data_IF_010947380268
#
_entry.id   IF_010947380268
#
_cell.length_a   1.000
_cell.length_b   1.000
_cell.length_c   1.000
_cell.angle_alpha   90.00
_cell.angle_beta   90.00
_cell.angle_gamma   90.00
#
_symmetry.space_group_name_H-M   'P 1'
#
loop_
_entity.id
_entity.type
_entity.pdbx_description
1 polymer ?
#
# COMPACT_ATOMS: atom_id res chain seq x y z
N UNK A 1 23.32 11.56 -5.61
CA UNK A 1 22.97 10.85 -4.57
C UNK A 1 21.38 10.95 -4.27
N UNK A 2 20.63 10.31 -3.73
CA UNK A 2 19.50 10.45 -2.85
C UNK A 2 18.72 9.56 -1.70
N UNK A 3 18.53 9.92 -0.73
CA UNK A 3 17.89 8.94 0.26
C UNK A 3 17.51 7.94 -0.33
N UNK A 4 17.47 6.88 0.36
CA UNK A 4 16.90 5.19 -0.15
C UNK A 4 16.62 4.46 0.86
N UNK A 5 15.91 3.58 0.93
CA UNK A 5 15.15 2.86 2.09
C UNK A 5 14.70 3.60 3.61
N UNK A 6 13.72 4.50 2.51
CA UNK A 6 13.04 5.46 3.38
C UNK A 6 11.79 5.91 3.53
N UNK A 7 11.40 5.61 4.37
CA UNK A 7 9.70 6.08 4.59
C UNK A 7 9.27 7.15 3.59
N UNK A 8 7.95 6.65 3.45
CA UNK A 8 7.30 8.10 2.11
C UNK A 8 6.40 8.74 3.16
N UNK A 9 6.33 10.01 2.99
CA UNK A 9 4.89 11.18 3.47
C UNK A 9 4.26 11.32 2.27
N UNK A 10 2.65 11.58 3.12
CA UNK A 10 2.14 11.98 2.56
C UNK A 10 1.16 13.25 2.98
N UNK A 11 0.36 13.89 2.13
CA UNK A 11 -0.21 15.44 2.40
C UNK A 11 -1.69 13.98 3.44
N UNK A 12 -2.41 15.52 4.31
CA UNK A 12 -3.54 14.99 4.81
C UNK A 12 -4.68 14.30 3.78
N UNK A 13 -4.70 15.32 2.66
CA UNK A 13 -5.88 15.04 1.49
C UNK A 13 -5.54 13.96 1.32
N UNK A 14 -3.90 13.49 0.57
CA UNK A 14 -3.91 12.19 0.04
C UNK A 14 -4.02 10.65 1.39
N UNK A 15 -3.68 10.90 2.61
CA UNK A 15 -3.54 9.82 3.60
C UNK A 15 -5.00 9.91 4.29
N UNK A 16 -5.65 10.68 4.29
CA UNK A 16 -7.07 10.55 4.71
C UNK A 16 -6.77 9.88 6.20
N UNK A 17 -7.66 8.70 6.19
CA UNK A 17 -8.15 8.33 7.93
C UNK A 17 -7.18 7.48 8.66
N UNK A 18 -6.36 7.10 7.59
CA UNK A 18 -5.05 6.35 7.68
C UNK A 18 -3.65 6.67 8.54
N UNK A 19 -3.95 7.51 8.72
CA UNK A 19 -3.09 8.26 9.40
C UNK A 19 -3.18 8.06 11.18
N UNK A 20 -4.85 7.85 11.36
CA UNK A 20 -5.07 7.36 12.59
C UNK A 20 -5.20 5.68 13.26
N UNK A 21 -4.50 5.32 11.89
CA UNK A 21 -3.93 3.96 12.01
C UNK A 21 -2.77 3.55 12.44
N UNK A 22 -1.74 4.85 12.67
CA UNK A 22 -0.42 4.52 13.21
C UNK A 22 0.18 3.64 14.12
N UNK A 23 1.14 3.52 14.10
CA UNK A 23 1.67 1.66 14.32
C UNK A 23 1.11 0.35 13.99
N UNK A 24 -0.21 0.33 13.18
CA UNK A 24 -0.50 -0.79 12.54
C UNK A 24 0.20 -1.61 11.11
N UNK A 25 1.20 -2.26 11.39
CA UNK A 25 1.60 -3.38 10.24
C UNK A 25 0.87 -4.14 9.47
N UNK A 26 0.79 -4.31 8.53
CA UNK A 26 -0.16 -5.29 7.31
C UNK A 26 1.01 -5.92 5.93
N UNK A 27 0.90 -7.34 6.18
CA UNK A 27 1.83 -7.56 5.30
C UNK A 27 0.96 -6.90 3.88
N UNK A 28 1.80 -7.03 2.94
CA UNK A 28 1.13 -6.38 1.32
C UNK A 28 2.37 -6.97 0.65
N UNK A 29 1.54 -6.09 -0.66
CA UNK A 29 1.67 -6.68 -2.20
C UNK A 29 2.40 -5.08 -2.59
N UNK A 30 3.27 -4.88 -2.54
CA UNK A 30 3.64 -3.16 -3.06
C UNK A 30 4.38 -3.22 -4.22
N UNK A 31 4.16 -2.00 -4.90
CA UNK A 31 4.72 -2.16 -6.43
C UNK A 31 4.92 -0.28 -6.57
N UNK A 32 6.04 -0.04 -7.34
CA UNK A 32 7.10 0.85 -7.83
C UNK A 32 7.47 1.04 -8.62
N UNK A 33 7.47 2.96 -9.33
CA UNK A 33 8.46 2.43 -10.96
C UNK A 33 7.64 1.91 -11.70
N UNK A 34 8.24 2.14 -13.27
CA UNK A 34 7.68 1.18 -14.53
C UNK A 34 8.97 0.98 -15.33
N UNK A 35 8.45 0.61 -16.64
CA UNK A 35 9.44 0.09 -17.31
C UNK A 35 9.81 1.37 -18.24
N UNK A 36 11.02 1.46 -18.16
CA UNK A 36 12.06 2.49 -18.44
C UNK A 36 12.75 3.49 -17.67
N UNK A 37 11.83 3.38 -16.24
CA UNK A 37 12.17 3.75 -15.22
C UNK A 37 13.95 4.04 -14.96
N UNK A 38 14.30 4.82 -14.60
CA UNK A 38 16.06 4.95 -14.11
C UNK A 38 16.17 3.77 -13.36
N UNK A 39 15.48 3.74 -12.28
CA UNK A 39 15.63 2.42 -11.56
C UNK A 39 15.06 0.95 -11.80
N UNK A 40 14.11 1.10 -13.02
CA UNK A 40 13.13 0.12 -13.02
C UNK A 40 11.96 0.04 -12.12
N UNK A 41 10.94 -1.00 -12.41
CA UNK A 41 9.87 -1.11 -11.41
C UNK A 41 10.51 -2.45 -10.59
N UNK A 42 9.90 -2.20 -9.47
CA UNK A 42 10.00 -2.98 -8.37
C UNK A 42 8.22 -4.11 -7.44
N UNK A 43 8.49 -4.58 -7.35
CA UNK A 43 7.31 -5.49 -6.40
C UNK A 43 7.98 -6.50 -5.51
N UNK A 44 7.11 -5.62 -4.26
CA UNK A 44 7.58 -6.55 -2.88
C UNK A 44 6.59 -7.11 -2.37
N UNK A 45 6.66 -8.14 -1.21
CA UNK A 45 5.82 -8.71 -0.70
C UNK A 45 6.53 -9.12 1.04
N UNK A 46 5.92 -7.76 1.66
CA UNK A 46 6.49 -7.36 2.81
C UNK A 46 5.51 -6.91 3.57
N UNK A 47 5.95 -6.50 5.25
CA UNK A 47 5.26 -5.72 6.06
C UNK A 47 5.41 -4.36 6.04
N UNK A 48 4.19 -3.59 5.75
CA UNK A 48 3.97 -2.00 5.67
C UNK A 48 3.84 -1.75 6.94
N UNK A 49 4.43 -0.48 7.47
CA UNK A 49 3.68 0.07 8.83
C UNK A 49 2.79 1.24 8.51
N UNK A 50 1.79 1.31 9.28
CA UNK A 50 1.07 2.77 9.03
C UNK A 50 1.82 3.92 10.11
N UNK A 51 2.01 4.93 9.86
CA UNK A 51 2.66 5.69 10.89
C UNK A 51 1.57 7.44 10.65
N UNK A 52 2.09 8.22 11.78
CA UNK A 52 1.55 9.35 11.74
C UNK A 52 1.42 10.31 10.36
N UNK A 53 2.87 10.19 9.66
CA UNK A 53 3.26 10.54 8.91
C UNK A 53 3.44 10.37 7.43
N UNK A 54 3.28 9.17 7.67
CA UNK A 54 2.95 8.09 6.24
C UNK A 54 3.15 6.99 6.42
N UNK A 55 3.91 6.22 5.60
CA UNK A 55 4.38 4.76 5.07
C UNK A 55 5.54 4.40 5.49
N UNK A 56 5.96 3.33 6.14
CA UNK A 56 7.26 2.85 6.55
C UNK A 56 7.05 1.26 6.48
N UNK A 57 8.14 0.53 6.96
CA UNK A 57 7.92 -0.71 6.80
C UNK A 57 8.86 -1.60 5.66
N UNK A 58 9.42 -2.86 6.12
CA UNK A 58 10.51 -3.06 5.03
C UNK A 58 9.53 -2.89 3.69
N UNK A 59 8.48 -3.50 3.35
CA UNK A 59 7.79 -3.05 2.08
C UNK A 59 8.10 -1.57 1.47
N UNK A 60 7.64 -0.64 2.35
CA UNK A 60 7.76 0.66 1.81
C UNK A 60 9.46 1.39 1.48
N UNK A 61 10.23 0.94 2.37
CA UNK A 61 11.06 1.19 2.41
C UNK A 61 12.34 0.61 1.04
N UNK A 62 12.07 -0.83 0.93
CA UNK A 62 12.37 -1.19 -0.44
C UNK A 62 11.79 -0.43 -2.08
N UNK A 63 10.53 -0.57 -1.74
CA UNK A 63 9.92 0.66 -2.81
C UNK A 63 10.62 1.38 -2.84
N UNK A 64 10.68 2.81 -1.76
CA UNK A 64 11.26 3.92 -1.80
C UNK A 64 13.06 4.10 -2.77
N UNK A 65 13.67 3.05 -3.05
CA UNK A 65 14.50 2.91 -4.06
C UNK A 65 14.07 2.75 -5.25
N UNK A 66 13.11 2.60 -5.66
CA UNK A 66 12.58 2.71 -7.24
C UNK A 66 11.25 3.83 -7.31
N UNK A 67 11.02 4.30 -6.33
CA UNK A 67 9.97 5.43 -6.50
C UNK A 67 10.89 6.63 -6.55
N UNK A 68 10.20 7.34 -7.85
CA UNK A 68 10.55 8.72 -8.07
C UNK A 68 9.60 10.48 -7.41
N UNK A 69 10.09 10.97 -7.14
CA UNK A 69 8.82 12.16 -6.65
C UNK A 69 7.77 12.58 -7.98
N UNK A 70 6.68 12.66 -7.46
CA UNK A 70 5.58 12.87 -8.54
C UNK A 70 5.08 11.69 -8.89
N UNK A 71 5.59 9.98 -8.55
CA UNK A 71 4.82 9.09 -9.09
C UNK A 71 3.87 8.77 -8.06
N UNK A 72 3.29 7.62 -8.24
CA UNK A 72 2.22 6.78 -7.52
C UNK A 72 2.89 5.59 -7.31
N UNK A 73 2.70 4.78 -6.10
CA UNK A 73 3.31 3.27 -5.51
C UNK A 73 1.38 3.50 -5.82
N UNK A 74 1.72 1.65 -5.45
CA UNK A 74 0.66 0.74 -5.79
C UNK A 74 0.52 -0.34 -4.63
N UNK A 75 -0.36 -0.18 -4.02
CA UNK A 75 -0.71 -1.08 -2.62
C UNK A 75 -1.39 -2.39 -2.49
N UNK A 76 -1.56 -3.73 -2.54
CA UNK A 76 -2.18 -4.52 -2.48
C UNK A 76 -2.58 -4.92 -0.94
N UNK A 77 -3.40 -5.17 -0.26
CA UNK A 77 -3.69 -5.30 0.75
C UNK A 77 -3.89 -6.42 0.97
N UNK A 78 -4.18 -7.25 0.04
CA UNK A 78 -4.51 -8.54 -0.02
C UNK A 78 -3.47 -9.15 -0.95
N UNK A 79 -2.25 -8.95 -1.50
CA UNK A 79 -1.85 -9.46 -2.29
C UNK A 79 -0.37 -10.27 -1.46
N UNK A 80 -0.22 -10.16 -0.35
CA UNK A 80 0.86 -10.90 0.37
C UNK A 80 0.14 -11.95 1.61
N UNK A 81 -0.98 -12.61 0.93
CA UNK A 81 -1.81 -13.19 1.67
C UNK A 81 -1.48 -14.45 0.99
N UNK A 82 -0.75 -15.62 1.51
CA UNK A 82 -0.39 -17.07 0.78
C UNK A 82 -1.53 -17.61 1.16
N UNK A 83 -1.90 -18.07 -0.03
CA UNK A 83 -3.11 -19.51 -0.27
C UNK A 83 -2.57 -19.83 -1.19
N UNK A 84 -2.94 -21.40 -1.34
CA UNK A 84 -3.05 -22.16 -3.31
C UNK A 84 -3.70 -21.76 -3.73
N UNK A 85 -3.33 -21.20 -5.24
CA UNK A 85 -3.62 -21.08 -5.99
C UNK A 85 -4.41 -19.18 -5.87
N UNK A 86 -3.53 -18.53 -5.28
CA UNK A 86 -3.28 -17.11 -4.87
C UNK A 86 -4.78 -16.65 -4.15
N UNK A 87 -4.95 -15.61 -3.24
CA UNK A 87 -5.88 -15.00 -2.87
C UNK A 87 -7.19 -14.14 -4.13
N UNK A 88 -8.08 -14.89 -3.83
CA UNK A 88 -9.28 -14.17 -4.83
C UNK A 88 -10.47 -13.38 -4.16
N UNK A 89 -10.19 -12.18 -4.30
CA UNK A 89 -10.93 -11.12 -3.73
C UNK A 89 -12.42 -11.37 -3.99
N UNK A 90 -12.83 -11.40 -5.30
CA UNK A 90 -14.12 -11.95 -6.02
C UNK A 90 -14.69 -12.90 -5.24
N UNK A 91 -13.91 -14.30 -4.92
CA UNK A 91 -14.47 -15.57 -3.80
C UNK A 91 -14.93 -15.07 -2.95
N UNK A 92 -14.45 -14.17 -1.93
CA UNK A 92 -14.59 -13.31 -0.60
C UNK A 92 -15.89 -12.89 -0.88
N UNK A 93 -16.18 -11.59 -1.87
CA UNK A 93 -17.31 -11.33 -1.84
C UNK A 93 -18.56 -11.73 -2.83
N UNK A 94 -18.10 -13.09 -3.01
CA UNK A 94 -19.23 -13.48 -4.05
C UNK A 94 -19.54 -14.49 -2.92
N UNK A 95 -19.17 -14.96 -2.19
CA UNK A 95 -19.63 -16.13 -0.91
C UNK A 95 -21.12 -15.75 -0.17
N UNK A 96 -21.74 -16.93 -0.48
CA UNK A 96 -23.38 -16.66 -0.28
C UNK A 96 -23.71 -16.15 1.40
N UNK A 97 -22.63 -16.76 1.98
CA UNK A 97 -22.66 -16.54 3.89
C UNK A 97 -22.42 -15.19 3.92
N UNK A 98 -21.79 -14.40 2.79
CA UNK A 98 -21.46 -12.84 3.30
C UNK A 98 -22.37 -11.99 3.26
N UNK A 99 -23.68 -11.98 2.24
CA UNK A 99 -24.73 -11.53 1.71
C UNK A 99 -25.50 -10.59 3.00
N UNK A 100 -25.20 -11.55 3.85
CA UNK A 100 -26.26 -10.68 4.93
C UNK A 100 -25.01 -10.05 6.33
N UNK A 101 -23.73 -10.37 5.98
CA UNK A 101 -22.69 -9.96 7.03
C UNK A 101 -22.64 -8.06 6.53
N UNK A 102 -21.87 -7.40 7.66
CA UNK A 102 -21.49 -6.08 7.49
C UNK A 102 -20.44 -5.96 6.32
N UNK A 103 -20.45 -5.02 5.58
CA UNK A 103 -18.96 -4.58 5.14
C UNK A 103 -17.57 -5.03 5.62
N UNK A 104 -17.74 -4.15 6.61
CA UNK A 104 -16.07 -4.26 7.79
C UNK A 104 -16.29 -5.41 8.54
N UNK A 105 -17.04 -6.04 8.57
CA UNK A 105 -17.25 -7.43 8.76
C UNK A 105 -16.71 -8.69 7.91
N UNK A 106 -16.58 -8.28 6.93
CA UNK A 106 -16.09 -9.01 5.69
C UNK A 106 -14.64 -8.67 5.62
N UNK A 107 -14.56 -7.57 5.69
CA UNK A 107 -13.03 -6.84 5.75
C UNK A 107 -11.86 -7.45 6.78
N UNK A 108 -12.38 -7.57 8.01
CA UNK A 108 -11.79 -7.97 8.41
C UNK A 108 -11.62 -9.48 9.02
N UNK A 109 -12.03 -10.71 7.97
CA UNK A 109 -12.08 -11.63 7.94
C UNK A 109 -10.88 -12.25 7.50
N UNK A 110 -10.28 -11.21 6.41
CA UNK A 110 -8.50 -10.92 5.66
C UNK A 110 -8.01 -9.82 6.15
N UNK A 111 -8.85 -8.56 6.86
CA UNK A 111 -7.87 -7.38 6.97
C UNK A 111 -7.61 -7.29 8.76
N UNK A 112 -6.56 -6.90 9.50
CA UNK A 112 -7.03 -5.65 10.68
C UNK A 112 -8.23 -5.35 10.67
N UNK A 113 -8.58 -5.64 11.63
CA UNK A 113 -10.14 -5.10 12.37
C UNK A 113 -10.33 -3.55 11.92
N UNK A 114 -9.44 -2.63 12.48
CA UNK A 114 -9.12 -1.43 12.16
C UNK A 114 -8.83 -0.85 10.97
N UNK A 115 -8.20 -1.58 10.07
CA UNK A 115 -7.99 -1.34 8.58
C UNK A 115 -9.51 -1.21 7.90
N UNK A 116 -10.12 -2.56 7.95
CA UNK A 116 -11.65 -3.08 7.53
C UNK A 116 -12.08 -1.68 7.70
N UNK A 117 -12.47 -1.31 8.94
CA UNK A 117 -13.85 -0.23 9.37
C UNK A 117 -12.93 0.77 8.64
N UNK A 118 -11.24 1.36 8.30
CA UNK A 118 -11.13 2.65 7.67
C UNK A 118 -11.84 2.68 6.11
N UNK A 119 -11.26 1.32 5.67
CA UNK A 119 -11.85 1.46 4.38
C UNK A 119 -13.44 1.14 3.88
N UNK A 120 -13.85 0.45 4.98
CA UNK A 120 -15.74 0.76 4.86
C UNK A 120 -16.10 2.04 4.95
N UNK A 121 -15.72 3.22 6.22
CA UNK A 121 -15.52 4.49 6.45
C UNK A 121 -15.53 5.40 4.94
N UNK A 122 -14.06 5.03 4.51
CA UNK A 122 -13.70 5.36 3.21
C UNK A 122 -15.04 5.40 1.98
N UNK A 123 -15.20 4.15 1.96
CA UNK A 123 -16.15 3.92 0.80
C UNK A 123 -17.57 4.38 1.21
N UNK A 124 -18.11 4.64 2.30
CA UNK A 124 -19.57 5.12 2.94
C UNK A 124 -20.29 3.93 2.99
N UNK A 125 -19.48 2.53 3.22
CA UNK A 125 -20.36 1.33 3.26
C UNK A 125 -20.43 0.69 5.09
N UNK A 126 -19.67 1.63 5.36
CA UNK A 126 -19.58 1.05 7.49
C UNK A 126 -20.95 1.06 7.37
N UNK A 127 -21.79 -0.17 8.60
CA UNK A 127 -22.59 -0.71 9.09
C UNK A 127 -23.64 -1.50 7.67
N UNK A 128 -23.46 -1.01 6.47
CA UNK A 128 -23.86 -1.69 5.21
C UNK A 128 -23.65 -3.28 5.40
N UNK A 129 -25.03 -4.11 5.01
CA UNK A 129 -24.75 -4.93 4.83
C UNK A 129 -24.36 -5.35 3.05
N UNK A 130 -23.64 -6.32 2.54
CA UNK A 130 -22.89 -6.83 1.71
C UNK A 130 -24.19 -6.83 0.42
N UNK A 131 -25.34 -7.44 0.68
CA UNK A 131 -26.36 -7.49 -0.03
C UNK A 131 -27.18 -6.14 -0.78
N UNK A 132 -26.56 -5.05 0.17
CA UNK A 132 -26.89 -3.79 -0.03
C UNK A 132 -25.98 -2.72 -0.85
N UNK A 133 -24.88 -3.08 -0.86
CA UNK A 133 -23.87 -2.65 -1.46
C UNK A 133 -23.93 -2.56 -3.16
N UNK A 134 -23.94 -1.87 -3.76
CA UNK A 134 -24.50 -1.48 -5.30
C UNK A 134 -22.79 -2.38 -5.88
N UNK A 135 -23.25 -2.91 -7.22
CA UNK A 135 -21.62 -3.33 -8.03
C UNK A 135 -20.60 -2.55 -8.04
N UNK A 136 -20.89 -0.74 -8.44
CA UNK A 136 -19.97 -0.24 -8.37
C UNK A 136 -19.61 0.28 -7.48
N UNK A 137 -19.91 0.34 -5.68
CA UNK A 137 -19.30 0.57 -4.86
C UNK A 137 -18.38 -0.85 -4.70
N UNK A 138 -18.95 -1.55 -4.80
CA UNK A 138 -18.01 -3.54 -4.86
C UNK A 138 -16.72 -3.15 -5.47
N UNK A 139 -16.93 -2.74 -6.89
CA UNK A 139 -15.88 -2.42 -7.46
C UNK A 139 -15.01 -1.40 -7.37
N UNK A 140 -15.53 -0.20 -6.65
CA UNK A 140 -14.66 0.89 -6.31
C UNK A 140 -13.72 0.45 -4.76
N UNK A 141 -14.75 -0.52 -3.49
CA UNK A 141 -13.81 -0.99 -2.83
C UNK A 141 -13.00 -2.10 -2.91
N UNK A 142 -13.29 -2.86 -4.21
CA UNK A 142 -12.04 -3.66 -4.30
C UNK A 142 -10.87 -3.67 -5.22
N UNK A 143 -10.93 -2.68 -5.83
CA UNK A 143 -9.48 -1.35 -6.50
C UNK A 143 -8.70 -1.15 -5.42
N UNK A 144 -9.69 -0.26 -4.01
CA UNK A 144 -9.10 0.18 -2.86
C UNK A 144 -8.24 -1.06 -2.22
N UNK A 145 -8.57 -2.07 -2.03
CA UNK A 145 -8.07 -2.83 -1.39
C UNK A 145 -7.07 -3.58 -2.07
N UNK A 146 -6.82 -3.53 -3.29
CA UNK A 146 -6.20 -4.87 -4.26
C UNK A 146 -5.24 -3.94 -5.68
N UNK A 147 -5.53 -2.80 -5.01
CA UNK A 147 -4.31 -2.04 -6.48
C UNK A 147 -4.96 0.11 -5.68
N UNK A 148 -4.78 -0.22 -4.61
CA UNK A 148 -4.56 1.42 -3.68
C UNK A 148 -3.60 2.04 -4.48
N UNK A 149 -4.03 2.82 -5.12
CA UNK A 149 -3.31 4.12 -5.94
C UNK A 149 -3.19 5.42 -5.60
N UNK A 150 -1.71 5.71 -4.55
CA UNK A 150 -1.90 6.62 -3.75
C UNK A 150 -0.12 7.68 -4.24
N UNK A 151 -0.24 8.44 -4.25
CA UNK A 151 0.76 9.36 -5.08
C UNK A 151 1.87 10.12 -3.12
N UNK A 152 2.77 9.43 -2.82
CA UNK A 152 3.34 10.25 -1.81
C UNK A 152 4.01 11.43 -2.30
N UNK A 153 3.77 12.56 -1.05
CA UNK A 153 4.24 13.84 -1.09
C UNK A 153 5.95 13.76 -1.10
N UNK A 154 6.52 13.31 -0.80
CA UNK A 154 8.43 12.77 -0.71
C UNK A 154 8.32 11.95 0.10
N UNK A 155 9.71 11.82 0.08
CA UNK A 155 10.35 10.70 1.56
C UNK A 155 10.80 11.57 2.91
N UNK A 156 10.94 10.91 3.90
CA UNK A 156 11.47 11.88 5.12
C UNK A 156 12.70 12.37 5.01
N UNK A 157 12.98 12.17 4.12
CA UNK A 157 14.73 12.49 3.82
C UNK A 157 16.06 12.06 4.56
N UNK A 158 17.09 12.65 4.48
CA UNK A 158 18.11 11.67 4.77
C UNK A 158 18.87 11.29 6.30
N UNK A 159 17.60 11.74 7.26
CA UNK A 159 17.67 12.16 8.42
C UNK A 159 16.95 10.27 9.12
N UNK A 160 16.07 9.70 7.81
CA UNK A 160 15.40 9.01 8.57
C UNK A 160 15.58 7.52 7.02
N UNK A 161 16.68 8.09 5.83
CA UNK A 161 16.78 6.86 5.10
C UNK A 161 18.59 6.18 5.91
N UNK A 162 18.18 4.85 5.23
CA UNK A 162 19.10 3.80 6.06
C UNK A 162 19.93 3.76 4.66
N UNK A 163 20.60 3.79 3.77
CA UNK A 163 21.27 4.11 2.74
C UNK A 163 20.82 5.48 1.72
N UNK A 164 22.07 5.28 0.79
CA UNK A 164 21.93 6.24 -0.01
C UNK A 164 21.94 5.61 -1.47
N UNK A 165 20.92 6.11 -2.19
CA UNK A 165 21.21 5.44 -4.05
C UNK A 165 21.94 6.51 -4.49
N UNK A 166 22.79 5.89 -5.47
CA UNK A 166 23.81 6.41 -6.47
C UNK A 166 25.10 6.55 -5.50
N UNK A 167 26.66 6.02 -6.34
CA UNK A 167 27.15 5.99 -5.37
C UNK A 167 28.46 6.80 -6.39
N UNK A 168 29.81 6.83 -5.87
CA UNK A 168 30.67 7.58 -6.82
C UNK A 168 30.48 7.11 -8.36
N UNK A 169 30.54 7.98 -9.40
CA UNK A 169 30.84 7.41 -10.53
C UNK A 169 32.31 6.63 -10.61
N UNK A 170 31.94 4.96 -11.35
CA UNK A 170 33.00 4.40 -11.42
C UNK A 170 33.99 5.05 -12.48
N UNK A 171 33.49 6.13 -13.45
CA UNK A 171 34.11 6.21 -14.69
C UNK A 171 34.71 7.51 -14.26
N UNK A 172 35.09 8.16 -13.24
CA UNK A 172 35.55 9.31 -12.75
C UNK A 172 36.57 8.46 -11.95
N UNK A 173 36.61 7.26 -11.39
CA UNK A 173 37.81 6.75 -10.70
C UNK A 173 39.26 5.99 -11.76
N UNK A 174 39.91 6.68 -11.58
CA UNK A 174 40.91 6.43 -12.48
C UNK A 174 41.64 5.40 -11.78
N UNK A 175 41.77 4.38 -12.48
CA UNK A 175 42.58 2.80 -11.81
C UNK A 175 44.18 3.28 -12.37
N UNK A 176 44.84 3.84 -11.31
CA UNK A 176 46.01 3.76 -11.25
C UNK A 176 46.47 2.05 -10.91
#
# INVERSE_FOLDING_TARGET
PRPALVPLSFTADNFGSLNELAGLSVPVRIASGSKGHRYGACRFNEDLLLTHKGLSGPAVLQASSYWEEGEPIHIDWLGAIERPGGFNCDELFNHEENRLKLTETILASVLPQRLAKAFAEQKNLMGRKWAEVSKKDRQALKELITNWSVKPAGTLGWKKAEVMLGGVDTKELDGQ
#
